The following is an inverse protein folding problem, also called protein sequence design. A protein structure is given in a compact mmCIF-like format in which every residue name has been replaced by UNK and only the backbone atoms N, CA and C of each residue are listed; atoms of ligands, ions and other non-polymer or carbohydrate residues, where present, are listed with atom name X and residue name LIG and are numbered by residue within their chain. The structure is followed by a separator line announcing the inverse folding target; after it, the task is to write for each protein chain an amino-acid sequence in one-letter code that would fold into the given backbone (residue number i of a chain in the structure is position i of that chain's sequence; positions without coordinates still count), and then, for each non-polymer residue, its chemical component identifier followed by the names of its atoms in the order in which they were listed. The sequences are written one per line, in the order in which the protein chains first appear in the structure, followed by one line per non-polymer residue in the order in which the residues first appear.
data_IF_796861031646
#
_entry.id   IF_796861031646
#
_cell.length_a   1.000
_cell.length_b   1.000
_cell.length_c   1.000
_cell.angle_alpha   90.00
_cell.angle_beta   90.00
_cell.angle_gamma   90.00
#
_symmetry.space_group_name_H-M   'P 1'
#
loop_
_entity.id
_entity.type
_entity.pdbx_description
1 polymer ?
#
# COMPACT_ATOMS: atom_id res chain seq x y z
N UNK A 1 47.56 -37.06 -12.03
CA UNK A 1 47.43 -35.75 -11.37
C UNK A 1 47.17 -34.71 -12.55
N UNK A 2 46.73 -33.89 -11.87
CA UNK A 2 46.47 -32.08 -12.55
C UNK A 2 46.81 -31.88 -14.19
N UNK A 3 45.60 -31.14 -14.53
CA UNK A 3 44.49 -29.75 -13.93
C UNK A 3 43.95 -29.64 -15.29
N UNK A 4 42.47 -29.64 -15.34
CA UNK A 4 41.99 -29.00 -16.32
C UNK A 4 41.67 -27.55 -16.03
N UNK A 5 41.93 -26.97 -17.02
CA UNK A 5 41.51 -25.61 -17.02
C UNK A 5 41.01 -24.92 -18.37
N UNK A 6 40.01 -25.09 -19.06
CA UNK A 6 39.70 -24.35 -20.00
C UNK A 6 38.76 -22.98 -19.41
N UNK A 7 39.19 -21.80 -19.85
CA UNK A 7 38.82 -20.61 -19.11
C UNK A 7 37.80 -19.80 -20.26
N UNK A 8 36.90 -19.47 -19.84
CA UNK A 8 36.00 -18.06 -20.15
C UNK A 8 34.54 -18.48 -21.25
N UNK A 9 33.53 -18.99 -20.32
CA UNK A 9 32.41 -19.03 -20.64
C UNK A 9 31.83 -17.68 -20.17
N UNK A 10 31.79 -16.88 -21.53
CA UNK A 10 31.02 -15.68 -21.42
C UNK A 10 29.84 -15.62 -20.66
N UNK A 11 29.71 -15.12 -19.53
CA UNK A 11 28.55 -14.54 -18.71
C UNK A 11 28.14 -12.82 -19.50
N UNK A 12 27.05 -13.49 -20.50
CA UNK A 12 26.40 -11.92 -20.94
C UNK A 12 24.69 -12.96 -20.91
N UNK A 13 24.31 -12.49 -19.83
CA UNK A 13 22.78 -12.80 -19.98
C UNK A 13 22.17 -12.13 -19.08
N UNK A 14 21.64 -10.50 -19.29
CA UNK A 14 20.80 -10.00 -19.44
C UNK A 14 20.07 -9.59 -18.04
N UNK A 15 20.11 -7.78 -18.39
CA UNK A 15 19.29 -6.84 -17.58
C UNK A 15 18.21 -7.34 -17.52
N UNK A 16 17.86 -7.84 -16.15
CA UNK A 16 16.59 -8.34 -15.67
C UNK A 16 15.47 -7.70 -16.52
N UNK A 17 14.79 -8.20 -17.44
CA UNK A 17 13.94 -7.31 -17.94
C UNK A 17 12.67 -7.37 -16.53
N UNK A 18 12.49 -6.38 -15.69
CA UNK A 18 11.41 -6.36 -15.33
C UNK A 18 10.03 -6.69 -15.97
N UNK A 19 9.63 -7.83 -15.95
CA UNK A 19 8.15 -8.43 -17.14
C UNK A 19 7.37 -7.04 -16.13
N UNK A 20 6.42 -6.66 -17.07
CA UNK A 20 5.69 -5.31 -16.84
C UNK A 20 5.07 -5.71 -15.55
N UNK A 21 4.97 -4.52 -14.94
CA UNK A 21 3.72 -3.90 -13.91
C UNK A 21 3.35 -5.06 -12.31
N UNK A 22 4.40 -5.77 -12.09
CA UNK A 22 4.47 -5.81 -10.56
C UNK A 22 4.17 -4.39 -9.21
N UNK A 23 2.96 -4.31 -9.08
CA UNK A 23 2.67 -3.06 -7.73
C UNK A 23 3.50 -3.14 -6.63
N UNK A 24 4.18 -2.05 -6.28
CA UNK A 24 5.26 -1.92 -4.98
C UNK A 24 4.45 -2.99 -3.69
N UNK A 25 5.21 -3.68 -3.58
CA UNK A 25 4.67 -5.09 -2.20
C UNK A 25 5.63 -4.91 -1.38
N UNK A 26 5.19 -3.94 -0.53
CA UNK A 26 5.55 -3.98 1.35
C UNK A 26 5.26 -4.42 2.45
N UNK A 27 4.19 -4.75 2.08
CA UNK A 27 3.35 -5.18 3.57
C UNK A 27 3.87 -6.43 4.25
N UNK A 28 4.09 -6.02 5.45
CA UNK A 28 4.98 -7.01 6.26
C UNK A 28 6.42 -6.95 6.60
N UNK A 29 6.70 -6.06 5.69
CA UNK A 29 7.93 -5.91 5.45
C UNK A 29 8.85 -5.08 6.76
N UNK A 30 9.39 -5.11 7.13
CA UNK A 30 10.65 -4.36 8.60
C UNK A 30 10.96 -3.03 8.06
N UNK A 31 11.18 -2.51 9.02
CA UNK A 31 11.90 -0.93 8.27
C UNK A 31 12.58 -0.89 7.34
N UNK A 32 14.19 -1.99 7.18
CA UNK A 32 15.45 -2.43 6.61
C UNK A 32 14.75 -2.85 5.66
N UNK A 33 14.03 -3.59 5.32
CA UNK A 33 13.32 -4.39 3.88
C UNK A 33 12.76 -3.40 3.01
N UNK A 34 12.09 -2.64 3.89
CA UNK A 34 11.31 -1.57 3.12
C UNK A 34 12.56 -0.44 2.63
N UNK A 35 13.96 0.01 3.42
CA UNK A 35 14.42 0.50 3.00
C UNK A 35 15.14 -0.09 1.38
N UNK A 36 15.03 -1.37 1.71
CA UNK A 36 15.72 -2.13 0.19
C UNK A 36 15.21 -1.84 -0.92
N UNK A 37 13.64 -2.23 -0.33
CA UNK A 37 12.49 -1.45 -1.89
C UNK A 37 12.40 -0.08 -2.11
N UNK A 38 12.71 0.44 -1.04
CA UNK A 38 11.67 2.00 -1.07
C UNK A 38 13.06 3.05 -0.82
N UNK A 39 13.92 2.80 -0.68
CA UNK A 39 15.29 3.44 -0.58
C UNK A 39 15.06 4.11 0.70
N UNK A 40 15.68 5.76 0.80
CA UNK A 40 15.59 6.03 2.10
C UNK A 40 14.35 6.81 2.01
N UNK A 41 13.24 7.41 3.31
CA UNK A 41 12.18 8.57 3.33
C UNK A 41 12.83 9.57 3.11
N UNK A 42 12.18 10.53 2.45
CA UNK A 42 11.89 11.84 1.76
C UNK A 42 11.92 12.86 3.53
N UNK A 43 10.98 12.26 4.16
CA UNK A 43 10.35 13.00 5.11
C UNK A 43 9.35 12.21 6.16
N UNK A 44 9.23 12.61 7.71
CA UNK A 44 8.60 11.77 8.50
C UNK A 44 7.05 12.59 8.38
N UNK A 45 5.96 12.14 8.36
CA UNK A 45 4.71 13.08 8.73
C UNK A 45 4.13 12.52 9.76
N UNK A 46 3.99 13.53 10.69
CA UNK A 46 3.22 13.19 12.21
C UNK A 46 2.29 13.59 12.47
N UNK A 47 1.25 13.13 13.15
CA UNK A 47 -0.09 13.65 13.27
C UNK A 47 -0.12 14.63 15.06
N UNK A 48 0.17 15.94 14.68
CA UNK A 48 -0.38 16.89 15.82
C UNK A 48 -1.16 16.42 16.67
N UNK A 49 -1.21 16.07 17.79
CA UNK A 49 -1.91 16.37 18.86
C UNK A 49 -2.69 17.09 19.54
N UNK A 50 -2.24 19.05 19.32
CA UNK A 50 -2.09 19.78 19.91
C UNK A 50 -4.07 20.33 19.69
N UNK A 51 -3.99 21.40 19.67
CA UNK A 51 -4.82 21.89 19.68
C UNK A 51 -5.86 22.29 18.34
N UNK A 52 -4.75 22.67 17.36
CA UNK A 52 -5.33 22.67 15.73
C UNK A 52 -4.99 20.98 15.09
N UNK A 53 -5.02 20.09 15.75
CA UNK A 53 -5.34 18.50 15.13
C UNK A 53 -4.73 19.14 13.47
N UNK A 54 -3.07 19.09 13.59
CA UNK A 54 -2.89 18.78 12.17
C UNK A 54 -1.60 17.95 11.45
N UNK A 55 -1.39 17.58 10.39
CA UNK A 55 0.32 17.22 10.25
C UNK A 55 1.10 18.27 10.19
N UNK A 56 2.42 17.59 11.07
CA UNK A 56 3.32 18.13 10.93
C UNK A 56 4.59 17.41 10.23
N UNK A 57 5.14 17.92 9.24
CA UNK A 57 6.54 17.45 8.34
C UNK A 57 8.00 17.79 9.21
N UNK A 58 8.97 16.58 8.99
CA UNK A 58 10.27 16.71 9.35
C UNK A 58 11.09 15.85 8.25
N UNK A 59 12.27 16.91 8.15
CA UNK A 59 13.47 16.27 7.70
C UNK A 59 13.50 14.87 8.23
N UNK A 60 14.46 13.88 7.69
CA UNK A 60 15.16 12.84 8.72
C UNK A 60 16.02 13.20 10.01
N UNK A 61 16.86 14.45 9.80
CA UNK A 61 17.56 14.92 10.83
C UNK A 61 16.53 15.84 12.01
N UNK A 62 15.68 16.40 11.63
CA UNK A 62 14.67 16.92 12.49
C UNK A 62 14.24 15.88 13.55
N UNK A 63 13.74 14.65 12.53
CA UNK A 63 13.54 13.83 13.21
C UNK A 63 14.05 13.04 14.57
N UNK A 64 15.36 12.66 13.76
CA UNK A 64 16.31 12.02 14.72
C UNK A 64 16.47 12.95 15.54
N UNK A 65 16.45 14.15 15.86
CA UNK A 65 16.64 15.04 17.00
C UNK A 65 15.26 14.74 18.03
N UNK A 66 14.07 14.48 17.69
CA UNK A 66 12.78 14.72 18.61
C UNK A 66 12.21 13.47 18.49
N UNK A 67 12.36 12.43 17.86
CA UNK A 67 12.29 11.20 17.93
C UNK A 67 11.90 10.57 18.91
N UNK A 68 13.08 10.41 20.46
CA UNK A 68 12.98 9.86 21.48
C UNK A 68 12.32 10.59 22.60
N UNK A 69 12.34 12.04 22.19
CA UNK A 69 11.30 13.35 22.96
C UNK A 69 10.06 12.42 22.94
N UNK A 70 9.46 11.99 21.63
CA UNK A 70 7.95 11.92 21.70
C UNK A 70 7.48 10.45 20.75
N UNK A 71 8.02 9.35 21.83
CA UNK A 71 7.55 8.12 21.63
C UNK A 71 6.44 7.40 21.70
N UNK A 72 5.38 8.56 21.32
CA UNK A 72 3.95 8.15 21.48
C UNK A 72 3.40 8.58 19.65
N UNK A 73 4.47 9.51 19.37
CA UNK A 73 3.98 10.38 18.52
C UNK A 73 4.50 9.55 16.62
N UNK A 74 4.27 8.01 16.68
CA UNK A 74 5.15 7.45 15.63
C UNK A 74 4.01 8.03 14.73
N UNK A 75 5.76 8.51 13.61
CA UNK A 75 5.65 9.37 11.98
C UNK A 75 5.17 8.17 11.48
N UNK A 76 4.77 8.96 10.14
CA UNK A 76 4.71 7.71 9.20
C UNK A 76 5.86 8.33 8.16
N UNK A 77 6.76 6.82 7.48
CA UNK A 77 7.95 7.26 7.27
C UNK A 77 7.25 7.36 5.67
N UNK A 78 7.53 9.19 4.80
CA UNK A 78 7.20 9.04 4.15
C UNK A 78 8.58 8.96 2.22
N UNK A 79 8.21 7.98 1.78
CA UNK A 79 8.98 7.28 0.81
C UNK A 79 8.48 8.04 -1.06
N UNK A 80 8.82 8.49 -1.52
CA UNK A 80 9.00 9.27 -3.15
C UNK A 80 9.02 8.33 -4.14
N UNK A 81 8.21 7.48 -4.79
CA UNK A 81 8.76 6.96 -5.81
C UNK A 81 8.09 6.70 -6.87
N UNK A 82 8.86 6.20 -7.85
CA UNK A 82 8.07 5.86 -9.38
C UNK A 82 6.98 4.82 -9.47
N UNK A 83 5.71 4.04 -10.05
CA UNK A 83 5.22 2.92 -10.44
C UNK A 83 4.55 3.37 -11.44
N UNK A 84 5.33 2.24 -12.61
CA UNK A 84 5.26 2.60 -14.18
C UNK A 84 4.89 3.98 -14.35
N UNK A 85 5.99 4.36 -14.22
CA UNK A 85 6.72 5.68 -14.69
C UNK A 85 5.93 6.58 -14.19
N UNK A 86 5.25 6.74 -13.48
CA UNK A 86 4.30 7.55 -12.48
C UNK A 86 4.67 7.64 -11.00
N UNK A 87 4.69 9.11 -10.39
CA UNK A 87 5.22 9.15 -8.88
C UNK A 87 3.85 8.97 -7.91
N UNK A 88 4.90 8.41 -6.79
CA UNK A 88 3.56 8.54 -5.73
C UNK A 88 4.34 8.70 -4.44
N UNK A 89 3.77 9.17 -3.64
CA UNK A 89 4.72 9.32 -2.35
C UNK A 89 3.71 8.05 -1.36
N UNK A 90 4.67 7.16 -0.91
CA UNK A 90 3.82 6.25 -0.09
C UNK A 90 4.08 6.75 1.52
N UNK A 91 2.99 6.35 2.06
CA UNK A 91 2.73 6.90 3.34
C UNK A 91 3.37 5.30 4.51
N UNK A 92 4.45 5.16 5.07
CA UNK A 92 4.18 3.92 5.22
C UNK A 92 3.85 4.10 6.75
N UNK A 93 2.80 2.84 7.20
CA UNK A 93 2.72 2.25 8.87
C UNK A 93 3.29 1.19 9.52
N UNK A 94 4.13 1.24 10.37
CA UNK A 94 4.44 0.34 10.99
C UNK A 94 3.60 -0.54 12.65
N UNK A 95 3.43 -1.87 12.18
CA UNK A 95 2.77 -2.07 13.67
C UNK A 95 3.65 -2.94 13.98
N UNK A 96 3.86 -2.75 15.53
CA UNK A 96 4.79 -3.32 16.27
C UNK A 96 3.80 -5.19 16.32
N UNK A 97 4.51 -6.46 16.41
CA UNK A 97 4.51 -7.10 16.38
C UNK A 97 5.13 -8.30 17.26
N UNK A 98 4.45 -8.51 18.50
CA UNK A 98 5.03 -9.16 20.24
C UNK A 98 5.22 -10.99 19.85
N UNK A 99 5.98 -11.64 19.33
CA UNK A 99 6.18 -12.82 18.68
C UNK A 99 6.95 -13.37 19.35
N UNK A 100 7.92 -12.73 20.21
CA UNK A 100 9.14 -13.82 21.32
C UNK A 100 8.29 -13.64 22.71
N UNK A 101 9.19 -14.26 23.59
CA UNK A 101 8.93 -13.93 24.98
C UNK A 101 9.13 -12.88 25.40
N UNK A 102 9.78 -11.98 24.94
CA UNK A 102 10.15 -10.52 25.24
C UNK A 102 8.98 -9.31 24.71
N UNK A 103 7.98 -9.05 25.39
CA UNK A 103 6.82 -8.32 25.02
C UNK A 103 7.72 -6.32 24.83
N UNK A 104 8.59 -6.26 25.31
CA UNK A 104 9.24 -4.57 25.63
C UNK A 104 10.50 -4.98 24.11
N UNK A 105 10.66 -5.94 23.21
CA UNK A 105 11.15 -5.87 22.24
C UNK A 105 10.31 -6.22 20.75
N UNK A 106 9.37 -5.45 20.66
CA UNK A 106 8.68 -5.52 19.32
C UNK A 106 9.25 -5.53 18.18
N UNK A 107 9.04 -6.57 16.91
CA UNK A 107 9.38 -6.21 15.80
C UNK A 107 8.45 -5.42 14.63
N UNK A 108 8.83 -3.94 14.50
CA UNK A 108 8.25 -3.43 13.97
C UNK A 108 7.92 -4.25 12.24
N UNK A 109 6.77 -3.91 11.84
CA UNK A 109 6.40 -4.59 10.03
C UNK A 109 5.82 -3.47 9.48
N UNK A 110 5.54 -3.28 8.50
CA UNK A 110 4.36 -2.53 7.77
C UNK A 110 3.09 -3.18 7.77
N UNK A 111 2.48 -2.66 8.54
CA UNK A 111 1.09 -2.72 8.71
C UNK A 111 0.06 -2.36 7.71
N UNK A 112 0.16 -0.86 7.36
CA UNK A 112 -0.74 -0.56 5.95
C UNK A 112 0.36 0.44 5.42
N UNK A 113 -0.10 0.71 4.28
CA UNK A 113 0.62 1.69 3.80
C UNK A 113 -0.64 2.55 2.60
N UNK A 114 -0.48 3.90 2.59
CA UNK A 114 -1.30 4.68 1.75
C UNK A 114 0.14 5.08 0.52
N UNK A 115 -0.65 5.37 -0.60
CA UNK A 115 -0.55 5.25 -1.95
C UNK A 115 -0.98 6.96 -2.29
N UNK A 116 -0.03 8.40 -2.23
CA UNK A 116 -0.89 9.40 -2.91
C UNK A 116 0.11 9.47 -4.54
N UNK A 117 -0.97 9.76 -5.16
CA UNK A 117 -0.24 9.62 -7.12
C UNK A 117 -0.27 10.86 -7.18
N UNK A 118 0.98 11.62 -7.50
CA UNK A 118 1.42 12.75 -8.22
C UNK A 118 0.76 13.68 -9.07
N UNK A 119 -0.05 12.43 -9.97
CA UNK A 119 -0.25 12.39 -11.36
C UNK A 119 -2.05 12.31 -11.12
N UNK A 120 -2.51 12.70 -12.34
CA UNK A 120 -4.09 12.08 -12.17
C UNK A 120 -4.16 11.22 -13.01
N UNK A 121 -4.45 10.14 -11.47
CA UNK A 121 -4.83 8.56 -11.33
C UNK A 121 -6.29 8.47 -11.82
N UNK A 122 -6.98 7.25 -12.60
CA UNK A 122 -7.91 6.74 -12.52
C UNK A 122 -8.31 5.83 -12.05
N UNK A 123 -9.52 5.28 -12.01
CA UNK A 123 -10.11 4.01 -11.26
C UNK A 123 -9.69 2.83 -12.65
N UNK A 124 -9.80 3.40 -13.64
CA UNK A 124 -9.81 1.96 -15.03
C UNK A 124 -8.08 2.00 -14.96
N UNK A 125 -7.06 2.78 -14.41
CA UNK A 125 -5.58 2.49 -14.81
C UNK A 125 -5.72 2.10 -12.91
N UNK A 126 -6.06 2.05 -12.41
CA UNK A 126 -5.89 1.75 -10.74
C UNK A 126 -4.59 0.31 -10.56
N UNK A 127 -5.21 -0.62 -11.25
CA UNK A 127 -4.97 -2.19 -11.62
C UNK A 127 -3.67 -2.34 -11.85
N UNK A 128 -2.91 -1.09 -12.59
CA UNK A 128 -1.36 -1.12 -12.89
C UNK A 128 -0.67 -0.88 -11.96
N UNK A 129 -1.25 -0.49 -10.84
CA UNK A 129 -0.41 0.45 -9.64
C UNK A 129 -0.18 -0.20 -8.70
N UNK A 130 -0.90 -1.33 -8.32
CA UNK A 130 -1.25 -2.09 -6.80
C UNK A 130 -0.89 -3.15 -7.71
N UNK A 131 0.01 -4.05 -5.88
CA UNK A 131 -0.05 -5.07 -6.04
C UNK A 131 -1.49 -6.45 -6.24
N UNK A 132 -1.35 -7.24 -7.17
CA UNK A 132 -2.16 -8.11 -6.95
C UNK A 132 -3.47 -7.60 -8.39
N UNK A 133 -2.95 -6.39 -8.87
CA UNK A 133 -3.98 -5.52 -9.87
C UNK A 133 -4.73 -6.46 -11.00
N UNK A 134 -3.78 -7.42 -11.81
CA UNK A 134 -4.12 -8.73 -12.81
C UNK A 134 -5.53 -9.56 -11.95
N UNK A 135 -5.60 -9.17 -10.35
CA UNK A 135 -6.80 -10.33 -10.29
C UNK A 135 -8.24 -9.27 -9.97
N UNK A 136 -7.94 -8.18 -9.54
CA UNK A 136 -8.99 -6.93 -10.13
C UNK A 136 -9.88 -6.73 -11.16
N UNK A 137 -8.95 -6.91 -12.69
CA UNK A 137 -9.37 -7.09 -13.97
C UNK A 137 -9.47 -8.28 -14.07
N UNK A 138 -9.22 -9.52 -13.60
CA UNK A 138 -9.74 -11.05 -13.91
C UNK A 138 -11.51 -11.04 -13.22
N UNK A 139 -11.71 -9.61 -12.30
CA UNK A 139 -13.07 -9.82 -11.85
C UNK A 139 -13.19 -10.34 -10.61
N UNK A 140 -11.26 -10.68 -9.89
CA UNK A 140 -11.51 -11.65 -8.66
C UNK A 140 -11.14 -10.33 -7.12
N UNK A 141 -12.50 -9.52 -7.50
CA UNK A 141 -12.79 -8.72 -5.88
C UNK A 141 -14.01 -8.87 -6.10
N UNK A 142 -14.39 -8.56 -4.45
CA UNK A 142 -15.65 -7.50 -4.35
C UNK A 142 -15.04 -6.59 -3.89
N UNK A 143 -16.20 -5.43 -4.39
CA UNK A 143 -15.56 -3.88 -3.85
C UNK A 143 -17.26 -3.29 -3.04
N UNK A 144 -17.08 -2.42 -2.53
CA UNK A 144 -18.08 -1.70 -2.23
C UNK A 144 -17.65 0.19 -1.61
N UNK A 145 -18.62 1.04 -2.00
CA UNK A 145 -18.90 2.36 -2.22
C UNK A 145 -19.32 2.33 -0.20
N UNK A 146 -18.22 3.45 -0.04
CA UNK A 146 -18.97 3.86 1.21
C UNK A 146 -18.35 5.39 1.08
N UNK A 147 -19.90 5.87 1.37
CA UNK A 147 -19.86 7.71 1.76
C UNK A 147 -19.26 7.97 3.26
N UNK A 148 -18.58 8.55 3.62
CA UNK A 148 -18.68 9.38 4.96
C UNK A 148 -18.93 10.71 4.63
N UNK A 149 -18.80 11.18 6.08
CA UNK A 149 -19.28 12.49 6.07
C UNK A 149 -17.97 13.74 6.13
N UNK A 150 -17.96 14.78 5.99
CA UNK A 150 -16.78 15.54 5.57
C UNK A 150 -15.93 15.56 7.38
N UNK A 151 -14.48 15.41 7.85
CA UNK A 151 -13.76 15.95 6.72
C UNK A 151 -13.33 14.34 5.75
N UNK A 152 -13.83 13.40 5.50
CA UNK A 152 -13.01 12.16 4.67
C UNK A 152 -13.92 12.20 3.53
N UNK A 153 -13.21 11.74 2.75
CA UNK A 153 -13.48 11.34 0.94
C UNK A 153 -14.23 10.04 0.95
N UNK A 154 -15.74 10.09 -0.24
CA UNK A 154 -15.71 9.01 -0.52
C UNK A 154 -15.06 7.79 -1.06
N UNK A 155 -14.99 6.41 -1.12
CA UNK A 155 -14.30 5.77 -1.07
C UNK A 155 -14.75 4.44 -1.62
N UNK A 156 -13.80 4.02 -2.60
CA UNK A 156 -14.21 2.44 -2.88
C UNK A 156 -13.32 1.27 -2.05
N UNK A 157 -13.95 0.60 -0.84
CA UNK A 157 -13.57 -0.49 -0.27
C UNK A 157 -13.21 -1.92 -1.28
N UNK A 158 -12.25 -2.32 -1.51
CA UNK A 158 -11.63 -3.25 -2.46
C UNK A 158 -11.28 -4.40 -1.53
N UNK A 159 -11.67 -5.65 -1.76
CA UNK A 159 -11.48 -7.22 -1.67
C UNK A 159 -10.97 -8.23 -2.31
N UNK A 160 -9.38 -7.97 -2.63
CA UNK A 160 -9.19 -8.78 -3.39
C UNK A 160 -8.76 -10.03 -2.93
N UNK A 161 -9.23 -11.40 -3.90
CA UNK A 161 -9.87 -12.41 -3.91
C UNK A 161 -8.90 -13.26 -4.30
N UNK A 162 -7.83 -12.93 -3.71
CA UNK A 162 -6.34 -13.56 -4.12
C UNK A 162 -5.54 -14.66 -2.61
N UNK A 163 -4.69 -14.88 -3.24
CA UNK A 163 -4.07 -15.62 -2.06
C UNK A 163 -3.96 -15.44 -0.83
N UNK A 164 -3.36 -16.26 -0.16
CA UNK A 164 -3.36 -15.50 1.59
C UNK A 164 -2.04 -14.55 1.78
N UNK A 165 -2.27 -13.74 2.30
CA UNK A 165 -1.23 -12.57 2.29
C UNK A 165 0.19 -13.08 3.66
N UNK A 166 1.11 -13.50 3.41
CA UNK A 166 2.26 -14.30 4.73
C UNK A 166 2.21 -13.31 5.73
N UNK A 167 1.99 -11.94 5.71
CA UNK A 167 1.99 -10.91 6.34
C UNK A 167 0.90 -11.13 7.14
N UNK A 168 -0.30 -12.08 7.21
CA UNK A 168 -1.32 -12.40 7.76
C UNK A 168 -1.39 -13.35 9.21
N UNK A 169 -0.30 -14.00 9.07
CA UNK A 169 0.28 -14.50 10.38
C UNK A 169 1.24 -13.39 11.49
N UNK A 170 0.98 -12.23 11.09
CA UNK A 170 1.99 -11.13 11.74
C UNK A 170 0.71 -10.47 11.75
N UNK A 171 -0.23 -9.96 11.64
CA UNK A 171 -1.11 -8.32 11.31
C UNK A 171 -2.59 -8.84 11.30
N UNK A 172 -3.12 -10.06 11.50
CA UNK A 172 -4.30 -10.48 11.57
C UNK A 172 -4.20 -10.31 13.14
N UNK A 173 -5.76 -9.88 13.06
CA UNK A 173 -6.72 -9.24 14.19
C UNK A 173 -7.30 -9.91 14.59
N UNK A 174 -7.40 -9.87 16.22
CA UNK A 174 -8.36 -10.38 16.74
C UNK A 174 -9.70 -11.34 16.72
N UNK A 175 -10.10 -12.19 16.47
CA UNK A 175 -11.01 -12.98 16.10
C UNK A 175 -11.13 -12.93 14.57
N UNK A 176 -10.45 -12.46 14.09
CA UNK A 176 -10.53 -12.78 12.57
C UNK A 176 -10.70 -14.13 11.91
N UNK A 177 -11.41 -14.61 11.55
CA UNK A 177 -11.71 -15.75 10.81
C UNK A 177 -11.66 -15.62 8.95
N UNK A 178 -10.95 -16.99 8.19
CA UNK A 178 -10.50 -16.88 7.10
C UNK A 178 -9.60 -16.68 6.34
N UNK A 179 -9.21 -16.72 5.42
CA UNK A 179 -7.95 -16.28 4.78
C UNK A 179 -7.39 -14.71 4.80
N UNK A 180 -6.25 -14.03 5.07
CA UNK A 180 -6.24 -12.53 5.46
C UNK A 180 -5.41 -12.38 4.04
N UNK A 181 -6.34 -11.70 3.29
CA UNK A 181 -5.92 -11.05 1.70
C UNK A 181 -5.40 -9.40 1.72
N UNK A 182 -5.68 -8.91 0.34
CA UNK A 182 -5.14 -7.87 0.18
C UNK A 182 -6.04 -7.08 0.24
N UNK A 183 -6.58 -6.12 1.00
CA UNK A 183 -7.42 -5.03 0.97
C UNK A 183 -7.13 -3.86 0.57
N UNK A 184 -7.76 -3.15 -0.34
CA UNK A 184 -7.80 -1.67 -1.04
C UNK A 184 -8.69 -0.84 -0.59
N UNK A 185 -8.03 0.01 0.09
CA UNK A 185 -9.36 1.69 0.11
C UNK A 185 -8.59 2.34 -0.33
N UNK A 186 -9.84 2.49 -2.04
CA UNK A 186 -9.45 4.16 -2.88
C UNK A 186 -10.32 5.06 -2.69
N UNK A 187 -9.52 6.17 -2.34
CA UNK A 187 -10.25 7.61 -1.95
C UNK A 187 -10.51 8.05 -3.09
N UNK A 188 -11.47 8.67 -3.58
CA UNK A 188 -11.95 9.40 -4.79
C UNK A 188 -11.85 10.65 -4.28
N UNK A 189 -12.28 11.71 -5.45
CA UNK A 189 -12.47 13.50 -5.33
C UNK A 189 -13.82 13.12 -4.70
N UNK A 190 -13.59 14.57 -4.04
CA UNK A 190 -14.96 14.96 -2.91
C UNK A 190 -16.47 14.99 -4.49
N UNK A 191 -17.61 14.55 -3.58
CA UNK A 191 -18.42 14.80 -4.57
C UNK A 191 -18.57 14.27 -5.49
N UNK A 192 -17.49 12.95 -5.42
CA UNK A 192 -18.03 11.73 -5.88
C UNK A 192 -19.20 10.78 -5.69
N UNK A 193 -20.62 10.34 -6.52
CA UNK A 193 -21.07 9.40 -5.72
C UNK A 193 -21.11 7.97 -6.49
N UNK A 194 -22.04 6.83 -5.85
CA UNK A 194 -21.86 5.72 -6.44
C UNK A 194 -22.52 6.04 -7.75
N UNK A 195 -23.68 6.66 -8.13
CA UNK A 195 -23.78 7.15 -9.70
C UNK A 195 -23.62 7.67 -10.60
N UNK A 196 -21.88 8.32 -10.30
CA UNK A 196 -21.23 8.78 -10.62
C UNK A 196 -19.87 8.39 -11.28
N UNK A 197 -19.85 7.18 -10.48
CA UNK A 197 -18.78 5.63 -10.81
C UNK A 197 -18.19 5.72 -12.37
N UNK A 198 -17.29 5.66 -12.58
CA UNK A 198 -16.64 5.32 -14.07
C UNK A 198 -15.72 5.11 -13.99
N UNK A 199 -14.86 4.42 -15.10
CA UNK A 199 -13.55 3.84 -15.29
C UNK A 199 -12.41 5.46 -14.77
N UNK A 200 -12.92 6.50 -15.44
CA UNK A 200 -12.62 8.07 -15.65
C UNK A 200 -12.72 8.37 -14.17
N UNK A 201 -13.24 8.23 -13.39
CA UNK A 201 -13.23 8.50 -11.86
C UNK A 201 -12.12 9.03 -11.36
N UNK A 202 -11.60 9.98 -10.89
CA UNK A 202 -10.17 10.69 -10.34
C UNK A 202 -9.90 9.82 -8.74
N UNK A 203 -8.88 9.08 -8.71
CA UNK A 203 -8.38 8.70 -7.64
C UNK A 203 -7.36 8.89 -6.81
N UNK A 204 -7.67 9.35 -6.00
CA UNK A 204 -6.86 10.87 -5.05
C UNK A 204 -5.69 10.15 -3.91
N UNK A 205 -6.28 8.82 -3.41
CA UNK A 205 -5.39 8.23 -2.56
C UNK A 205 -5.79 6.57 -2.85
N UNK A 206 -4.75 5.45 -2.41
CA UNK A 206 -5.12 4.00 -1.85
C UNK A 206 -4.07 3.74 -1.02
N UNK A 207 -5.15 3.19 0.11
CA UNK A 207 -4.53 2.56 1.18
C UNK A 207 -4.52 1.15 1.30
N UNK A 208 -2.68 0.38 1.33
CA UNK A 208 -3.47 -0.84 1.16
C UNK A 208 -2.99 -1.81 2.72
N UNK A 209 -3.48 -3.00 2.62
CA UNK A 209 -3.53 -3.60 4.08
C UNK A 209 -4.13 -5.25 3.82
N UNK A 210 -3.47 -5.72 5.00
CA UNK A 210 -4.06 -6.73 5.21
C UNK A 210 -5.17 -7.16 5.62
N UNK A 211 -6.30 -7.43 4.70
CA UNK A 211 -7.58 -7.44 5.33
C UNK A 211 -8.22 -9.14 5.93
N UNK A 212 -9.19 -9.38 6.38
CA UNK A 212 -10.27 -10.55 6.17
C UNK A 212 -11.43 -9.81 5.64
N UNK A 213 -12.34 -10.65 4.94
CA UNK A 213 -13.60 -10.25 4.52
C UNK A 213 -14.18 -10.38 5.80
N UNK A 214 -15.21 -9.27 6.32
CA UNK A 214 -15.90 -9.50 7.61
C UNK A 214 -17.77 -8.89 7.11
N UNK A 215 -17.58 -8.77 5.48
CA UNK A 215 -18.86 -8.11 5.91
C UNK A 215 -19.23 -7.34 4.13
N UNK A 216 -20.26 -6.62 3.99
CA UNK A 216 -19.85 -6.09 2.99
C UNK A 216 -20.20 -4.44 3.79
N UNK A 217 -19.11 -3.62 4.08
CA UNK A 217 -19.01 -2.18 4.45
C UNK A 217 -20.03 -1.04 3.95
N UNK A 218 -20.55 -0.92 2.66
CA UNK A 218 -21.05 -0.39 1.78
C UNK A 218 -21.82 -0.71 0.95
N UNK A 219 -22.52 0.06 -0.35
CA UNK A 219 -23.28 -0.43 -1.28
C UNK A 219 -22.31 -1.13 -2.39
N UNK A 220 -22.91 -2.33 -2.84
CA UNK A 220 -21.81 -3.11 -3.85
C UNK A 220 -21.36 -2.09 -4.97
N UNK A 221 -20.30 -2.41 -5.67
CA UNK A 221 -19.62 -1.47 -6.40
C UNK A 221 -19.67 -2.56 -8.12
N UNK A 222 -19.49 -2.47 -9.00
CA UNK A 222 -19.28 -3.14 -9.83
C UNK A 222 -17.69 -3.42 -10.24
N UNK A 223 -17.08 -4.59 -10.19
CA UNK A 223 -15.45 -4.54 -10.27
C UNK A 223 -15.30 -4.23 -11.86
N UNK A 224 -15.68 -3.93 -12.90
CA UNK A 224 -15.66 -3.64 -14.12
C UNK A 224 -15.35 -1.88 -14.29
N UNK A 225 -15.30 -0.98 -12.86
CA UNK A 225 -15.26 0.35 -12.68
C UNK A 225 -13.49 0.76 -13.02
N UNK A 226 -12.94 -0.86 -12.59
CA UNK A 226 -11.39 -0.42 -12.85
C UNK A 226 -10.73 -1.26 -14.02
N UNK A 227 -11.39 -1.63 -15.07
CA UNK A 227 -11.20 -1.52 -16.22
C UNK A 227 -11.09 -0.85 -17.50
N UNK A 228 -10.25 -0.33 -18.27
CA UNK A 228 -9.92 0.53 -19.23
C UNK A 228 -11.24 1.17 -19.70
N UNK A 229 -11.27 2.70 -19.71
CA UNK A 229 -12.37 3.16 -20.17
C UNK A 229 -13.34 2.98 -21.80
N UNK A 230 -12.60 1.75 -22.74
CA UNK A 230 -12.70 1.89 -23.49
C UNK A 230 -14.18 0.43 -23.33
N UNK A 231 -15.14 0.65 -24.48
CA UNK A 231 -15.97 0.24 -24.91
C UNK A 231 -18.02 0.27 -24.50
N UNK A 232 -17.87 1.30 -23.72
CA UNK A 232 -19.29 1.34 -23.69
C UNK A 232 -20.22 2.72 -24.17
#
# INVERSE_FOLDING_TARGET
MRKMFIAGLLILALAGGALAGDGVEILGLTHQEVVEVLGRPAYIKVFDYGPAQKYAYFTLDEWEMIGDLAPLAQGEDVYIRSVEGAPFQFHVVYTPIYLGPDRFSPVFRVGEYTMYPEVDLSLGRLAAYVPQGELLLAGKAKCWFKEYEEPYLPTIIVQIDGPELSAGKYLRRFREGGPVQLELEVGLERGTSLASLTPATRVVYITLRPGVFQGAPGKPVPVDVFGPAEGR
#
